data_IF_273168186003
#
_entry.id   IF_273168186003
#
_cell.length_a   1.000
_cell.length_b   1.000
_cell.length_c   1.000
_cell.angle_alpha   90.00
_cell.angle_beta   90.00
_cell.angle_gamma   90.00
#
_symmetry.space_group_name_H-M   'P 1'
#
loop_
_entity.id
_entity.type
_entity.pdbx_description
1 polymer ?
#
# COMPACT_ATOMS: atom_id res chain seq x y z
N UNK A 1 -4.65 -33.87 -35.80
CA UNK A 1 -3.33 -33.27 -35.07
C UNK A 1 -3.60 -31.93 -33.64
N UNK A 2 -2.68 -32.71 -33.18
CA UNK A 2 -2.68 -32.36 -31.73
C UNK A 2 -2.43 -31.28 -31.06
N UNK A 3 -3.17 -30.18 -31.22
CA UNK A 3 -3.12 -28.59 -30.55
C UNK A 3 -4.10 -29.01 -28.86
N UNK A 4 -3.39 -29.68 -28.12
CA UNK A 4 -4.24 -29.80 -26.84
C UNK A 4 -3.22 -28.64 -25.89
N UNK A 5 -3.91 -28.11 -25.17
CA UNK A 5 -3.18 -26.79 -24.41
C UNK A 5 -2.70 -27.67 -22.93
N UNK A 6 -2.90 -28.72 -22.72
CA UNK A 6 -2.70 -29.60 -21.90
C UNK A 6 -1.14 -30.28 -21.89
N UNK A 7 -0.29 -29.96 -20.52
CA UNK A 7 0.84 -30.38 -21.52
C UNK A 7 1.32 -31.57 -20.13
N UNK A 8 1.67 -32.40 -20.04
CA UNK A 8 2.07 -33.71 -18.66
C UNK A 8 3.28 -33.12 -17.98
N UNK A 9 3.11 -33.54 -17.09
CA UNK A 9 4.81 -33.39 -16.18
C UNK A 9 4.92 -34.72 -15.34
N UNK A 10 6.01 -35.00 -15.20
CA UNK A 10 6.65 -35.62 -14.73
C UNK A 10 6.24 -35.69 -13.01
N UNK A 11 5.81 -36.52 -11.81
CA UNK A 11 5.43 -36.55 -10.91
C UNK A 11 6.72 -36.42 -9.58
N UNK A 12 7.77 -37.28 -10.52
CA UNK A 12 8.80 -37.53 -9.08
C UNK A 12 10.26 -36.69 -9.85
N UNK A 13 10.04 -35.71 -10.55
CA UNK A 13 11.29 -34.72 -11.07
C UNK A 13 10.56 -33.29 -10.23
N UNK A 14 11.96 -32.84 -10.20
CA UNK A 14 12.30 -31.23 -9.46
C UNK A 14 11.22 -30.50 -10.24
N UNK A 15 10.31 -29.45 -10.06
CA UNK A 15 10.24 -28.59 -10.99
C UNK A 15 10.87 -27.67 -11.65
N UNK A 16 11.31 -27.35 -12.89
CA UNK A 16 11.86 -26.87 -13.71
C UNK A 16 12.13 -25.20 -12.77
N UNK A 17 12.83 -24.81 -12.69
CA UNK A 17 13.74 -23.57 -11.98
C UNK A 17 12.61 -21.88 -13.54
N UNK A 18 12.26 -21.28 -12.27
CA UNK A 18 11.62 -20.60 -13.60
C UNK A 18 12.80 -19.73 -13.71
N UNK A 19 13.52 -19.33 -14.59
CA UNK A 19 14.73 -18.14 -14.87
C UNK A 19 14.14 -16.99 -14.20
N UNK A 20 14.84 -15.81 -13.21
CA UNK A 20 14.35 -14.65 -13.28
C UNK A 20 14.06 -13.63 -14.61
N UNK A 21 13.02 -13.67 -14.56
CA UNK A 21 13.42 -12.43 -15.53
C UNK A 21 13.94 -11.41 -14.92
N UNK A 22 14.94 -10.96 -15.62
CA UNK A 22 15.47 -9.62 -15.91
C UNK A 22 14.70 -8.43 -16.13
N UNK A 23 13.38 -8.34 -16.18
CA UNK A 23 12.44 -7.53 -16.58
C UNK A 23 13.15 -5.96 -16.04
N UNK A 24 13.27 -4.73 -16.95
CA UNK A 24 13.58 -3.67 -16.50
C UNK A 24 12.64 -3.22 -15.11
N UNK A 25 13.36 -2.08 -14.78
CA UNK A 25 13.37 -2.01 -13.37
C UNK A 25 11.91 -0.76 -13.12
N UNK A 26 10.88 -0.90 -12.99
CA UNK A 26 9.81 -0.33 -12.97
C UNK A 26 10.42 0.89 -12.65
N UNK A 27 11.28 1.59 -12.12
CA UNK A 27 11.49 3.05 -12.40
C UNK A 27 12.24 3.33 -13.53
N UNK A 28 13.40 2.19 -13.91
CA UNK A 28 13.29 2.46 -15.51
C UNK A 28 12.64 2.40 -16.53
N UNK A 29 11.57 1.81 -16.27
CA UNK A 29 10.48 1.53 -17.68
C UNK A 29 9.50 3.18 -17.29
N UNK A 30 9.53 3.15 -16.02
CA UNK A 30 8.76 5.21 -15.69
C UNK A 30 9.47 6.09 -16.46
N UNK A 31 10.67 6.01 -16.16
CA UNK A 31 12.31 6.76 -16.91
C UNK A 31 12.07 7.26 -18.61
N UNK A 32 12.10 6.24 -19.11
CA UNK A 32 12.07 4.91 -20.26
C UNK A 32 10.51 5.85 -21.14
N UNK A 33 9.08 5.55 -20.19
CA UNK A 33 7.94 5.83 -20.42
C UNK A 33 7.54 7.75 -20.64
N UNK A 34 8.68 8.27 -19.90
CA UNK A 34 8.31 9.33 -19.31
C UNK A 34 7.59 9.94 -18.57
N UNK A 35 6.91 8.93 -17.95
CA UNK A 35 6.02 8.83 -16.08
C UNK A 35 6.77 9.27 -15.46
N UNK A 36 7.56 9.14 -15.36
CA UNK A 36 8.50 9.48 -13.68
C UNK A 36 8.82 11.17 -14.03
N UNK A 37 7.64 11.26 -12.73
CA UNK A 37 7.73 13.07 -12.46
C UNK A 37 8.47 13.50 -11.44
N UNK A 38 9.15 14.54 -11.38
CA UNK A 38 9.52 14.78 -9.86
C UNK A 38 9.04 15.31 -9.25
N UNK A 39 8.80 15.15 -7.95
CA UNK A 39 7.99 15.70 -7.07
C UNK A 39 8.73 16.76 -6.40
N UNK A 40 7.73 17.89 -7.02
CA UNK A 40 8.30 19.24 -6.13
C UNK A 40 7.61 18.94 -4.77
N UNK A 41 8.71 19.59 -4.08
CA UNK A 41 8.70 19.71 -2.49
C UNK A 41 8.16 21.40 -2.49
N UNK A 42 6.76 21.23 -2.23
CA UNK A 42 5.80 21.97 -2.10
C UNK A 42 5.82 21.45 -0.34
N UNK A 43 6.40 22.17 0.50
CA UNK A 43 6.05 21.88 1.63
C UNK A 43 4.81 23.05 1.12
N UNK A 44 3.64 23.00 1.74
CA UNK A 44 2.52 24.23 1.83
C UNK A 44 2.97 24.20 3.32
N UNK A 45 3.20 25.93 3.14
CA UNK A 45 3.51 26.72 4.26
C UNK A 45 2.13 26.77 4.61
N UNK A 46 1.52 25.67 5.29
CA UNK A 46 -0.18 26.00 5.77
C UNK A 46 -0.32 26.77 6.48
N UNK A 47 -1.23 28.06 6.18
CA UNK A 47 -1.00 29.05 7.05
C UNK A 47 -1.80 28.79 8.81
N UNK A 48 -1.31 29.36 9.60
CA UNK A 48 -1.93 29.52 10.67
C UNK A 48 -3.58 29.62 10.86
N UNK A 49 -4.09 30.35 9.99
CA UNK A 49 -5.49 30.02 9.57
C UNK A 49 -6.10 29.08 8.72
N UNK A 50 -5.15 28.34 8.23
CA UNK A 50 -5.60 27.04 7.12
C UNK A 50 -5.80 25.91 8.29
N UNK A 51 -4.76 25.86 9.62
CA UNK A 51 -4.66 25.09 10.25
C UNK A 51 -6.08 25.35 11.72
N UNK A 52 -6.27 26.52 11.75
CA UNK A 52 -7.35 26.78 12.42
C UNK A 52 -8.76 26.11 12.34
N UNK A 53 -8.58 26.42 10.83
CA UNK A 53 -9.91 25.75 10.10
C UNK A 53 -10.08 24.35 10.09
N UNK A 54 -8.83 23.64 10.21
CA UNK A 54 -8.75 22.06 10.42
C UNK A 54 -9.07 22.06 11.37
N UNK A 55 -8.37 22.44 12.22
CA UNK A 55 -8.31 22.61 13.66
C UNK A 55 -9.89 22.23 13.85
N UNK A 56 -10.62 23.19 14.19
CA UNK A 56 -12.38 24.01 14.00
C UNK A 56 -13.07 22.75 13.35
N UNK A 57 -12.69 22.21 12.43
CA UNK A 57 -13.30 20.43 11.90
C UNK A 57 -13.33 19.32 12.33
N UNK A 58 -11.84 19.47 12.73
CA UNK A 58 -11.63 18.21 13.55
C UNK A 58 -11.66 18.20 15.12
N UNK A 59 -12.05 18.91 15.74
CA UNK A 59 -12.36 19.35 17.04
C UNK A 59 -13.56 19.91 17.43
N UNK A 60 -14.76 19.67 16.60
CA UNK A 60 -16.32 19.74 16.86
C UNK A 60 -16.36 18.48 17.55
N UNK A 61 -17.66 18.98 18.17
CA UNK A 61 -18.44 18.42 19.36
C UNK A 61 -19.13 17.02 18.86
N UNK A 62 -18.95 16.67 17.35
CA UNK A 62 -19.40 15.34 16.58
C UNK A 62 -17.88 14.53 16.36
N UNK A 63 -16.86 14.83 17.48
CA UNK A 63 -15.76 13.89 17.32
C UNK A 63 -15.94 12.70 17.89
N UNK A 64 -15.08 11.31 17.16
CA UNK A 64 -15.53 9.97 17.89
C UNK A 64 -14.83 9.53 19.30
N UNK A 65 -14.78 11.39 20.38
CA UNK A 65 -14.91 11.46 22.04
C UNK A 65 -15.26 10.70 22.39
N UNK A 66 -16.82 11.18 22.33
CA UNK A 66 -17.87 10.05 22.94
C UNK A 66 -18.10 8.65 22.12
N UNK A 67 -17.53 7.90 21.33
CA UNK A 67 -17.50 6.49 21.16
C UNK A 67 -16.05 5.81 21.51
N UNK A 68 -15.06 6.37 22.45
CA UNK A 68 -14.12 6.25 23.04
C UNK A 68 -14.25 5.89 24.23
N UNK A 69 -15.32 6.12 24.81
CA UNK A 69 -15.34 5.99 26.29
C UNK A 69 -16.31 4.63 26.88
N UNK A 70 -16.38 3.74 25.54
CA UNK A 70 -16.95 2.42 25.90
C UNK A 70 -16.38 0.92 26.16
N UNK A 71 -15.75 1.08 27.11
CA UNK A 71 -15.34 -0.65 27.76
C UNK A 71 -14.40 -1.06 27.01
N UNK A 72 -13.25 -0.99 26.66
CA UNK A 72 -12.32 -1.55 25.71
C UNK A 72 -11.05 -1.95 27.04
N UNK A 73 -11.57 -2.07 28.06
CA UNK A 73 -10.64 -2.40 29.54
C UNK A 73 -10.40 -3.74 29.10
N UNK A 74 -10.37 -4.81 28.75
CA UNK A 74 -10.47 -6.16 28.70
C UNK A 74 -9.54 -6.58 27.07
N UNK A 75 -8.33 -5.84 26.58
CA UNK A 75 -7.55 -6.61 25.49
C UNK A 75 -6.23 -7.07 26.93
N UNK A 76 -6.64 -8.21 27.61
CA UNK A 76 -5.17 -8.97 27.94
C UNK A 76 -4.53 -9.29 27.06
N UNK A 77 -3.22 -9.27 26.26
CA UNK A 77 -2.45 -9.74 25.49
C UNK A 77 -1.50 -10.46 26.74
N UNK A 78 -2.48 -11.48 26.50
CA UNK A 78 -1.17 -13.12 27.37
C UNK A 78 -0.32 -13.08 26.09
N UNK A 79 0.96 -13.20 26.19
CA UNK A 79 1.94 -13.60 25.29
C UNK A 79 2.75 -14.86 26.06
N UNK A 80 2.25 -15.91 24.99
CA UNK A 80 3.13 -17.15 25.35
C UNK A 80 3.97 -18.08 24.20
#
# INVERSE_FOLDING_TARGET
MLNSPLREEPRNQRAAVIPLKQESNLLDWLHSNGRLISRDVHERDLSEEENEEISDFLGGEDGIADYLDDDDDDITIEED
#
